data_IF_849256221874
#
_entry.id   IF_849256221874
#
_cell.length_a   1.000
_cell.length_b   1.000
_cell.length_c   1.000
_cell.angle_alpha   90.00
_cell.angle_beta   90.00
_cell.angle_gamma   90.00
#
_symmetry.space_group_name_H-M   'P 1'
#
loop_
_entity.id
_entity.type
_entity.pdbx_description
1 polymer ?
#
# COMPACT_ATOMS: atom_id res chain seq x y z
N UNK A 1 -58.78 -19.41 -33.48
CA UNK A 1 -58.11 -18.65 -32.54
C UNK A 1 -56.36 -19.52 -33.10
N UNK A 2 -55.54 -18.37 -34.14
CA UNK A 2 -53.94 -19.07 -34.54
C UNK A 2 -53.12 -18.23 -33.92
N UNK A 3 -52.56 -18.73 -32.75
CA UNK A 3 -51.58 -18.31 -31.82
C UNK A 3 -50.35 -18.06 -33.28
N UNK A 4 -49.90 -16.99 -33.42
CA UNK A 4 -48.45 -16.77 -34.02
C UNK A 4 -47.61 -16.87 -32.51
N UNK A 5 -46.77 -17.56 -32.82
CA UNK A 5 -45.58 -18.03 -32.06
C UNK A 5 -44.34 -16.63 -32.82
N UNK A 6 -44.01 -15.56 -31.37
CA UNK A 6 -43.04 -14.61 -32.20
C UNK A 6 -41.86 -15.28 -31.83
N UNK A 7 -40.95 -15.80 -32.80
CA UNK A 7 -39.53 -16.80 -32.21
C UNK A 7 -38.42 -15.40 -32.56
N UNK A 8 -38.34 -14.60 -31.49
CA UNK A 8 -37.11 -13.51 -31.45
C UNK A 8 -35.70 -14.27 -31.74
N UNK A 9 -35.34 -13.68 -33.00
CA UNK A 9 -33.91 -14.26 -33.44
C UNK A 9 -32.96 -13.81 -32.97
N UNK A 10 -32.22 -14.01 -31.67
CA UNK A 10 -30.95 -13.31 -31.30
C UNK A 10 -30.53 -13.51 -32.32
N UNK A 11 -29.34 -12.55 -32.53
CA UNK A 11 -28.19 -12.42 -33.46
C UNK A 11 -27.31 -12.65 -33.02
N UNK A 12 -26.80 -13.71 -32.47
CA UNK A 12 -25.32 -13.57 -31.94
C UNK A 12 -24.49 -13.27 -33.47
N UNK A 13 -23.71 -12.20 -33.26
CA UNK A 13 -22.37 -11.93 -34.11
C UNK A 13 -21.38 -12.54 -33.50
N UNK A 14 -20.83 -13.48 -34.62
CA UNK A 14 -20.10 -14.75 -33.73
C UNK A 14 -18.73 -14.18 -33.93
N UNK A 15 -18.11 -14.15 -33.47
CA UNK A 15 -16.70 -13.50 -33.25
C UNK A 15 -15.81 -14.53 -34.81
N UNK A 16 -15.54 -14.32 -35.85
CA UNK A 16 -14.58 -14.78 -36.45
C UNK A 16 -13.15 -15.42 -36.80
N UNK A 17 -13.29 -16.88 -36.47
CA UNK A 17 -11.98 -17.16 -36.32
C UNK A 17 -11.01 -17.65 -37.22
N UNK A 18 -10.13 -16.63 -37.44
CA UNK A 18 -8.96 -16.93 -37.90
C UNK A 18 -7.62 -16.75 -37.30
N UNK A 19 -7.24 -17.81 -36.00
CA UNK A 19 -6.11 -17.35 -35.34
C UNK A 19 -4.41 -18.00 -36.13
N UNK A 20 -3.85 -17.05 -36.37
CA UNK A 20 -2.63 -17.66 -36.39
C UNK A 20 -1.56 -16.90 -35.28
N UNK A 21 -1.05 -17.98 -34.62
CA UNK A 21 -0.53 -17.94 -33.21
C UNK A 21 1.27 -17.18 -33.68
N UNK A 22 1.03 -16.04 -33.20
CA UNK A 22 2.94 -15.46 -32.92
C UNK A 22 3.05 -15.39 -31.71
N UNK A 23 4.50 -15.10 -32.00
CA UNK A 23 5.76 -15.08 -30.92
C UNK A 23 5.24 -13.67 -30.19
N UNK A 24 4.67 -14.19 -28.72
CA UNK A 24 4.70 -12.99 -27.75
C UNK A 24 3.55 -13.73 -27.42
N UNK A 25 2.94 -12.88 -25.34
CA UNK A 25 1.80 -12.95 -24.98
C UNK A 25 1.71 -11.74 -24.53
N UNK A 26 0.14 -11.63 -24.33
CA UNK A 26 -0.63 -10.25 -23.55
C UNK A 26 -0.34 -10.38 -22.00
N UNK A 27 0.42 -9.72 -21.81
CA UNK A 27 0.76 -9.49 -20.33
C UNK A 27 0.18 -8.84 -19.80
N UNK A 28 -0.46 -9.04 -18.46
CA UNK A 28 -1.01 -8.21 -17.40
C UNK A 28 -0.10 -7.29 -16.26
N UNK A 29 0.14 -6.51 -15.73
CA UNK A 29 0.31 -6.26 -14.67
C UNK A 29 -0.07 -5.30 -13.40
N UNK A 30 -1.06 -5.75 -12.49
CA UNK A 30 -1.29 -4.89 -11.19
C UNK A 30 -0.30 -4.78 -10.42
N UNK A 31 -0.76 -3.30 -9.68
CA UNK A 31 0.02 -3.15 -8.38
C UNK A 31 -0.39 -1.48 -7.87
N UNK A 32 0.29 -1.36 -6.72
CA UNK A 32 -0.24 -0.07 -5.94
C UNK A 32 0.89 0.97 -6.11
N UNK A 33 0.42 2.37 -5.73
CA UNK A 33 1.48 3.68 -5.80
C UNK A 33 0.49 4.02 -4.85
N UNK A 34 2.06 5.03 -4.45
CA UNK A 34 1.58 6.43 -3.29
C UNK A 34 1.45 7.44 -3.80
N UNK A 35 1.54 8.28 -3.07
CA UNK A 35 1.16 10.15 -3.67
C UNK A 35 2.98 10.27 -4.46
N UNK A 36 3.98 9.53 -3.79
CA UNK A 36 5.27 10.00 -4.56
C UNK A 36 5.56 9.09 -5.94
N UNK A 37 4.69 8.16 -6.13
CA UNK A 37 4.29 7.17 -7.46
C UNK A 37 4.94 6.27 -7.48
N UNK A 38 5.30 6.20 -6.27
CA UNK A 38 6.50 4.85 -5.87
C UNK A 38 5.29 3.10 -5.81
N UNK A 39 5.93 1.71 -6.44
CA UNK A 39 4.99 1.12 -6.10
C UNK A 39 5.55 0.16 -4.78
N UNK A 40 4.32 0.42 -3.89
CA UNK A 40 4.19 -0.26 -2.62
C UNK A 40 3.38 -0.88 -2.22
N UNK A 41 3.65 -1.83 -1.63
CA UNK A 41 2.50 -2.73 -0.41
C UNK A 41 2.37 -2.09 0.80
N UNK A 42 3.05 -0.49 1.42
CA UNK A 42 2.81 -0.42 2.73
C UNK A 42 2.67 0.92 2.59
N UNK A 43 0.97 1.66 3.21
CA UNK A 43 0.56 2.84 2.87
C UNK A 43 0.19 3.42 4.46
N UNK A 44 0.64 4.68 4.45
CA UNK A 44 0.05 5.71 5.78
C UNK A 44 -1.85 5.71 6.03
N UNK A 45 -1.79 5.60 7.37
CA UNK A 45 -3.05 5.48 7.23
C UNK A 45 -3.42 7.32 6.55
N UNK A 46 -4.82 7.33 5.76
CA UNK A 46 -4.84 8.57 5.29
C UNK A 46 -4.06 8.89 4.00
N UNK A 47 -2.61 8.84 3.49
CA UNK A 47 -2.10 8.35 2.85
C UNK A 47 -3.04 7.69 1.64
N UNK A 48 -2.94 8.71 0.26
CA UNK A 48 -3.59 8.13 -0.96
C UNK A 48 -3.61 6.83 -1.30
N UNK A 49 -4.03 6.03 -2.23
CA UNK A 49 -3.66 4.67 -2.72
C UNK A 49 -4.00 4.59 -3.94
N UNK A 50 -3.26 4.62 -4.90
CA UNK A 50 -3.15 4.44 -6.69
C UNK A 50 -3.40 2.92 -6.94
N UNK A 51 -4.27 2.29 -6.99
CA UNK A 51 -4.38 0.96 -8.15
C UNK A 51 -4.16 1.59 -9.22
N UNK A 52 -2.81 0.43 -9.98
CA UNK A 52 -2.48 0.36 -11.63
C UNK A 52 -2.90 -0.46 -11.64
N UNK A 53 -3.58 -1.17 -13.15
CA UNK A 53 -3.86 -1.84 -14.04
C UNK A 53 -3.19 -1.97 -15.69
N UNK A 54 -2.68 -2.47 -16.02
CA UNK A 54 -1.83 -2.58 -17.19
C UNK A 54 -2.20 -4.10 -18.00
N UNK A 55 -2.29 -3.99 -19.26
CA UNK A 55 -2.34 -4.76 -20.60
C UNK A 55 -1.45 -3.98 -21.61
N UNK A 56 -0.51 -5.59 -21.46
CA UNK A 56 0.36 -5.27 -22.95
C UNK A 56 0.36 -6.18 -23.65
N UNK A 57 0.23 -5.64 -25.45
CA UNK A 57 0.19 -6.73 -26.54
C UNK A 57 1.38 -7.10 -26.99
N UNK A 58 2.13 -7.62 -26.08
CA UNK A 58 3.41 -7.91 -26.60
C UNK A 58 3.82 -9.32 -28.05
N UNK A 59 2.66 -9.42 -28.59
CA UNK A 59 2.44 -9.99 -29.72
C UNK A 59 2.74 -9.11 -31.33
N UNK A 60 2.95 -9.77 -32.27
CA UNK A 60 2.71 -8.97 -33.47
C UNK A 60 1.22 -8.80 -34.21
N UNK A 61 0.18 -9.59 -33.57
CA UNK A 61 -1.08 -9.33 -33.69
C UNK A 61 -1.95 -8.27 -33.19
N UNK A 62 -3.15 -8.05 -33.55
CA UNK A 62 -3.90 -7.44 -32.97
C UNK A 62 -5.38 -8.12 -32.67
N UNK A 63 -5.85 -7.68 -31.11
CA UNK A 63 -6.97 -8.59 -30.55
C UNK A 63 -8.33 -7.66 -30.64
N UNK A 64 -9.25 -8.25 -30.69
CA UNK A 64 -10.38 -7.53 -30.97
C UNK A 64 -11.12 -7.66 -28.86
N UNK A 65 -11.28 -6.79 -28.62
CA UNK A 65 -12.17 -7.79 -27.35
C UNK A 65 -13.32 -6.46 -27.03
N UNK A 66 -14.41 -7.44 -26.71
CA UNK A 66 -15.39 -6.68 -26.18
C UNK A 66 -15.24 -6.28 -24.38
N UNK A 67 -15.81 -4.66 -24.35
CA UNK A 67 -15.68 -4.07 -22.97
C UNK A 67 -17.03 -3.06 -23.09
N UNK A 68 -16.96 -2.67 -21.68
CA UNK A 68 -18.17 -1.64 -21.55
C UNK A 68 -17.98 -0.31 -21.84
N UNK A 69 -19.13 0.36 -23.01
CA UNK A 69 -18.66 1.47 -23.58
C UNK A 69 -18.50 2.57 -22.72
N UNK A 70 -18.96 2.90 -21.32
CA UNK A 70 -18.78 3.56 -20.78
C UNK A 70 -18.46 3.39 -19.24
N UNK A 71 -17.96 2.51 -19.14
CA UNK A 71 -17.10 1.60 -17.49
C UNK A 71 -15.92 1.88 -18.14
N UNK A 72 -14.97 1.67 -16.45
CA UNK A 72 -13.63 1.21 -16.65
C UNK A 72 -13.44 0.15 -17.11
N UNK A 73 -12.19 -0.01 -18.30
CA UNK A 73 -11.85 -1.48 -18.47
C UNK A 73 -11.30 -2.38 -17.36
N UNK A 74 -11.16 -1.82 -15.68
CA UNK A 74 -10.96 -2.92 -14.62
C UNK A 74 -12.40 -2.05 -13.42
N UNK A 75 -12.42 -3.32 -13.03
CA UNK A 75 -12.75 -2.99 -11.65
C UNK A 75 -11.67 -2.65 -10.64
N UNK A 76 -11.42 -1.79 -9.89
CA UNK A 76 -10.97 -2.37 -8.48
C UNK A 76 -11.55 -2.51 -7.25
N UNK A 77 -11.23 -3.24 -6.30
CA UNK A 77 -11.91 -3.89 -5.15
C UNK A 77 -11.22 -3.80 -3.85
N UNK A 78 -11.22 -3.68 -2.59
CA UNK A 78 -10.55 -3.01 -1.80
C UNK A 78 -11.64 -4.69 -0.49
N UNK A 79 -10.54 -5.42 -0.18
CA UNK A 79 -11.16 -6.35 1.29
C UNK A 79 -10.39 -5.87 2.67
N UNK A 80 -10.86 -6.40 3.59
CA UNK A 80 -10.39 -6.44 4.98
C UNK A 80 -11.04 -7.72 5.32
N UNK A 81 -9.81 -8.93 5.38
CA UNK A 81 -9.88 -10.27 4.97
C UNK A 81 -11.08 -10.68 4.13
N UNK A 82 -12.28 -10.98 4.09
CA UNK A 82 -13.44 -11.66 3.28
C UNK A 82 -14.52 -10.69 3.23
N UNK A 83 -14.41 -9.48 3.76
CA UNK A 83 -15.38 -8.38 3.68
C UNK A 83 -14.89 -7.21 2.77
N UNK A 84 -15.63 -6.93 1.66
CA UNK A 84 -15.55 -5.99 0.63
C UNK A 84 -15.63 -4.83 1.48
N UNK A 85 -14.73 -3.77 1.59
CA UNK A 85 -14.81 -2.41 1.98
C UNK A 85 -15.35 -1.23 1.53
N UNK A 86 -15.09 -1.26 -0.25
CA UNK A 86 -15.39 -0.62 -1.44
C UNK A 86 -14.94 -0.93 -2.67
N UNK A 87 -15.14 -0.31 -3.76
CA UNK A 87 -14.80 -0.43 -4.93
C UNK A 87 -14.47 0.56 -6.14
N UNK A 88 -14.10 0.66 -6.74
CA UNK A 88 -13.85 1.79 -7.88
C UNK A 88 -15.12 2.35 -8.77
N UNK A 89 -15.84 1.64 -8.17
CA UNK A 89 -17.53 1.86 -9.26
C UNK A 89 -18.32 2.59 -8.12
N UNK A 90 -18.20 2.86 -7.03
CA UNK A 90 -18.82 3.57 -5.96
C UNK A 90 -19.13 4.55 -6.14
N UNK A 91 -20.69 4.78 -6.06
CA UNK A 91 -21.14 5.77 -7.03
C UNK A 91 -21.42 6.56 -8.12
N UNK A 92 -20.53 5.59 -8.75
CA UNK A 92 -21.14 5.62 -10.41
C UNK A 92 -22.23 5.04 -10.78
N UNK A 93 -23.00 5.24 -11.81
CA UNK A 93 -24.12 4.70 -12.80
C UNK A 93 -23.38 4.21 -14.38
N UNK A 94 -23.24 3.10 -14.95
CA UNK A 94 -23.26 2.92 -15.69
C UNK A 94 -24.00 2.50 -16.69
N UNK A 95 -24.49 2.81 -18.12
CA UNK A 95 -25.81 2.32 -19.04
C UNK A 95 -24.61 1.20 -19.48
N UNK A 96 -24.79 -0.60 -19.20
CA UNK A 96 -23.97 -1.52 -20.07
C UNK A 96 -24.27 -1.52 -21.40
N UNK A 97 -23.37 -0.71 -21.48
CA UNK A 97 -23.52 -0.52 -23.37
C UNK A 97 -22.21 -1.24 -24.07
N UNK A 98 -22.54 -2.52 -24.57
CA UNK A 98 -21.39 -3.43 -25.04
C UNK A 98 -20.54 -2.66 -26.77
N UNK A 99 -19.15 -2.60 -26.19
CA UNK A 99 -18.69 -1.64 -27.39
C UNK A 99 -17.53 -3.14 -27.46
N UNK A 100 -17.53 -2.71 -28.95
CA UNK A 100 -15.92 -3.80 -29.76
C UNK A 100 -14.78 -2.45 -29.77
N UNK A 101 -13.86 -3.13 -29.24
CA UNK A 101 -12.24 -1.90 -29.68
C UNK A 101 -11.10 -3.23 -29.90
N UNK A 102 -9.84 -2.54 -30.14
CA UNK A 102 -8.80 -3.25 -30.27
C UNK A 102 -7.19 -2.72 -29.84
N UNK A 103 -7.05 -3.80 -29.57
CA UNK A 103 -5.75 -4.09 -28.88
C UNK A 103 -4.69 -4.14 -29.72
N UNK A 104 -4.00 -3.08 -30.34
CA UNK A 104 -3.03 -3.20 -31.28
C UNK A 104 -1.47 -4.29 -31.01
N UNK A 105 -0.94 -4.43 -31.89
CA UNK A 105 0.57 -5.08 -31.65
C UNK A 105 1.58 -4.03 -30.78
N UNK A 106 2.34 -4.19 -29.98
CA UNK A 106 2.87 -3.13 -29.06
C UNK A 106 2.16 -2.18 -28.41
N UNK A 107 0.83 -2.59 -27.95
CA UNK A 107 -0.39 -1.41 -27.54
C UNK A 107 -0.02 -1.79 -25.86
N UNK A 108 -0.30 -0.73 -25.14
CA UNK A 108 -0.62 -1.42 -23.83
C UNK A 108 -1.67 -0.01 -23.12
N UNK A 109 -2.28 -0.56 -22.66
CA UNK A 109 -3.62 -0.26 -22.08
C UNK A 109 -3.52 0.04 -20.61
N UNK A 110 -3.44 1.45 -19.87
CA UNK A 110 -3.51 1.44 -18.22
C UNK A 110 -4.33 2.00 -18.25
N UNK A 111 -5.47 1.23 -16.36
CA UNK A 111 -6.28 2.12 -15.61
C UNK A 111 -5.80 2.44 -15.07
N UNK A 112 -6.06 3.34 -14.12
CA UNK A 112 -5.91 3.64 -12.98
C UNK A 112 -6.72 4.25 -11.92
N UNK A 113 -6.77 3.98 -10.85
CA UNK A 113 -7.58 4.60 -9.97
C UNK A 113 -7.18 5.09 -8.15
N UNK A 114 -7.36 6.16 -8.17
CA UNK A 114 -7.37 6.57 -6.94
C UNK A 114 -8.43 6.69 -5.73
N UNK A 115 -7.89 5.64 -4.66
CA UNK A 115 -8.86 5.49 -3.38
C UNK A 115 -9.73 6.40 -3.36
N UNK A 116 -9.23 7.81 -2.94
CA UNK A 116 -10.10 8.99 -2.24
C UNK A 116 -10.50 9.84 -3.38
N UNK A 117 -10.42 9.20 -4.29
CA UNK A 117 -11.49 10.15 -5.27
C UNK A 117 -13.09 10.12 -5.05
N UNK A 118 -13.21 8.90 -5.01
CA UNK A 118 -14.66 8.50 -4.63
C UNK A 118 -14.81 9.49 -3.63
N UNK A 119 -15.88 10.33 -3.55
CA UNK A 119 -16.58 10.91 -2.13
C UNK A 119 -17.29 9.97 -1.30
N UNK A 120 -17.62 8.90 -1.28
CA UNK A 120 -18.07 7.98 -0.78
C UNK A 120 -17.05 7.30 0.01
N UNK A 121 -15.37 7.38 -0.60
CA UNK A 121 -14.45 6.26 0.46
C UNK A 121 -14.15 7.39 1.39
N UNK A 122 -13.37 6.99 2.75
CA UNK A 122 -13.14 7.45 3.41
C UNK A 122 -11.51 6.78 3.67
N UNK A 123 -10.59 7.48 4.04
CA UNK A 123 -9.40 6.52 4.90
C UNK A 123 -9.60 5.45 5.02
N UNK A 124 -8.56 4.45 4.54
CA UNK A 124 -8.45 3.22 5.02
C UNK A 124 -8.04 3.10 6.24
N UNK A 125 -8.57 2.69 7.22
CA UNK A 125 -7.97 2.03 8.73
C UNK A 125 -6.89 1.30 9.11
N UNK A 126 -5.81 1.52 9.89
CA UNK A 126 -5.34 0.79 9.94
C UNK A 126 -5.48 -1.01 9.96
N UNK A 127 -4.11 -1.23 8.87
CA UNK A 127 -4.26 -3.13 9.05
C UNK A 127 -4.38 -3.85 7.83
N UNK A 128 -4.28 -5.06 7.42
CA UNK A 128 -4.83 -5.49 6.07
C UNK A 128 -5.16 -5.81 5.52
N UNK A 129 -5.18 -5.43 4.44
CA UNK A 129 -5.95 -5.68 3.29
C UNK A 129 -5.68 -6.39 1.91
N UNK A 130 -6.75 -6.88 1.44
CA UNK A 130 -6.39 -7.35 0.12
C UNK A 130 -7.56 -6.42 -1.11
N UNK A 131 -6.50 -6.07 -2.13
CA UNK A 131 -6.78 -5.54 -3.56
C UNK A 131 -7.08 -6.23 -4.61
N UNK A 132 -8.43 -6.32 -5.65
CA UNK A 132 -8.84 -6.92 -6.64
C UNK A 132 -8.45 -6.56 -7.54
N UNK A 133 -8.11 -6.57 -8.90
CA UNK A 133 -8.04 -5.95 -10.42
C UNK A 133 -8.84 -6.85 -10.89
N UNK A 134 -10.36 -6.44 -11.36
CA UNK A 134 -10.99 -7.12 -12.13
C UNK A 134 -11.78 -6.80 -13.66
N UNK A 135 -10.87 -6.93 -14.62
CA UNK A 135 -10.63 -6.77 -15.73
C UNK A 135 -12.69 -7.06 -16.19
N UNK A 136 -13.04 -6.09 -16.66
CA UNK A 136 -14.26 -5.98 -17.64
C UNK A 136 -14.04 -5.63 -19.05
N UNK A 137 -13.86 -6.83 -19.56
CA UNK A 137 -13.52 -7.07 -20.42
C UNK A 137 -13.35 -8.16 -21.03
N UNK A 138 -13.03 -8.64 -22.40
CA UNK A 138 -13.31 -10.51 -23.04
C UNK A 138 -12.50 -10.32 -24.37
N UNK A 139 -11.45 -11.04 -24.64
CA UNK A 139 -10.86 -10.83 -26.12
C UNK A 139 -11.50 -11.98 -26.76
N UNK A 140 -11.68 -12.05 -27.75
CA UNK A 140 -12.84 -13.01 -29.19
C UNK A 140 -11.99 -14.36 -29.01
N UNK A 141 -10.22 -13.78 -29.42
CA UNK A 141 -9.62 -15.06 -29.96
C UNK A 141 -8.54 -15.75 -29.04
N UNK A 142 -8.65 -14.88 -27.79
CA UNK A 142 -7.10 -15.73 -26.88
C UNK A 142 -8.16 -15.88 -25.00
N UNK A 143 -7.76 -15.87 -24.34
CA UNK A 143 -7.76 -16.32 -22.83
C UNK A 143 -7.92 -15.00 -22.66
N UNK A 144 -9.36 -14.51 -21.73
CA UNK A 144 -9.02 -13.20 -20.62
C UNK A 144 -8.33 -13.07 -20.01
N UNK A 145 -7.32 -11.89 -19.95
CA UNK A 145 -7.07 -11.82 -17.96
C UNK A 145 -8.29 -12.11 -16.73
N UNK A 146 -7.29 -12.62 -16.23
CA UNK A 146 -7.54 -12.95 -14.91
C UNK A 146 -7.35 -12.12 -13.89
N UNK A 147 -8.86 -12.35 -12.95
CA UNK A 147 -8.93 -11.58 -11.69
C UNK A 147 -7.19 -11.61 -10.61
N UNK A 148 -6.11 -10.45 -11.08
CA UNK A 148 -5.46 -10.42 -10.05
C UNK A 148 -5.50 -9.80 -8.28
N UNK A 149 -4.73 -10.57 -7.83
CA UNK A 149 -4.92 -9.97 -6.28
C UNK A 149 -3.79 -9.57 -5.58
N UNK A 150 -3.75 -8.35 -4.84
CA UNK A 150 -2.36 -7.95 -4.23
C UNK A 150 -2.60 -7.42 -2.42
N UNK A 151 -2.01 -8.02 -1.99
CA UNK A 151 -1.93 -7.69 -0.47
C UNK A 151 -1.13 -6.96 -0.25
N UNK A 152 -1.82 -5.48 0.90
CA UNK A 152 -1.20 -4.41 0.99
C UNK A 152 -1.38 -4.13 2.60
N UNK A 153 -0.62 -3.42 3.27
CA UNK A 153 -0.87 -2.97 5.01
C UNK A 153 -0.64 -1.25 4.99
N UNK A 154 -2.40 -1.03 5.33
CA UNK A 154 -2.38 0.71 6.34
C UNK A 154 -1.91 0.36 7.46
N UNK A 155 -0.60 1.54 7.21
CA UNK A 155 0.06 1.44 8.70
C UNK A 155 -0.58 2.78 9.52
N UNK A 156 -0.02 3.28 10.73
CA UNK A 156 -0.45 4.55 11.08
C UNK A 156 0.62 5.54 10.65
N UNK A 157 -0.17 7.00 10.11
CA UNK A 157 0.68 7.79 9.39
C UNK A 157 1.55 8.05 9.81
N UNK A 158 3.07 8.38 9.35
CA UNK A 158 4.55 8.21 10.26
C UNK A 158 4.46 9.75 11.18
N UNK A 159 4.78 9.79 12.07
CA UNK A 159 5.12 10.90 12.45
C UNK A 159 6.76 11.37 12.43
N UNK A 160 6.56 12.34 12.91
CA UNK A 160 8.25 12.92 12.17
C UNK A 160 9.38 12.29 13.43
N UNK A 161 10.33 11.91 13.38
CA UNK A 161 11.08 11.05 14.29
C UNK A 161 12.03 12.53 14.49
N UNK A 162 11.64 13.00 15.96
CA UNK A 162 12.18 14.19 16.53
C UNK A 162 13.66 13.73 17.10
N UNK A 163 14.47 15.00 16.73
CA UNK A 163 16.20 15.26 16.90
C UNK A 163 15.67 15.87 18.61
N UNK A 164 16.71 15.27 19.62
CA UNK A 164 16.23 15.84 21.00
C UNK A 164 17.74 15.63 21.76
N UNK A 165 17.99 16.53 22.73
CA UNK A 165 18.93 15.88 23.62
C UNK A 165 18.54 15.78 25.19
N UNK A 166 17.00 15.74 25.27
CA UNK A 166 16.39 15.15 26.41
C UNK A 166 17.05 13.47 26.45
N UNK A 167 17.38 13.52 28.25
CA UNK A 167 17.96 11.87 28.56
C UNK A 167 16.72 11.05 28.26
N UNK A 168 16.81 9.74 28.00
CA UNK A 168 16.50 8.44 27.87
C UNK A 168 14.99 8.78 28.77
N UNK A 169 15.30 8.58 30.04
CA UNK A 169 14.53 8.30 31.24
C UNK A 169 13.46 9.67 31.17
N UNK A 170 13.37 10.95 30.15
CA UNK A 170 12.31 11.49 30.19
C UNK A 170 11.75 11.56 28.87
N UNK A 171 12.44 10.08 27.70
CA UNK A 171 11.42 10.53 27.01
C UNK A 171 10.72 9.39 27.05
N UNK A 172 10.92 7.85 27.54
CA UNK A 172 10.04 6.68 28.15
C UNK A 172 9.04 7.28 29.06
N UNK A 173 7.92 7.10 28.96
CA UNK A 173 6.94 7.54 29.95
C UNK A 173 6.20 6.02 30.59
N UNK A 174 5.40 5.48 29.14
CA UNK A 174 4.68 3.83 29.79
C UNK A 174 5.68 2.46 28.79
N UNK A 175 5.57 1.78 30.02
CA UNK A 175 6.15 0.83 29.50
C UNK A 175 5.62 0.34 28.16
N UNK A 176 6.50 -0.82 27.38
CA UNK A 176 6.09 -1.48 25.81
C UNK A 176 7.69 -2.30 26.07
N UNK A 177 7.42 -3.32 25.14
CA UNK A 177 8.01 -4.29 24.71
C UNK A 177 8.33 -4.35 23.05
N UNK A 178 9.78 -4.00 22.54
CA UNK A 178 9.92 -3.95 21.12
C UNK A 178 10.24 -5.20 20.48
N UNK A 179 9.33 -5.55 19.78
CA UNK A 179 9.26 -6.84 19.34
C UNK A 179 10.29 -6.69 17.91
N UNK A 180 10.54 -5.75 16.53
CA UNK A 180 10.74 -6.04 15.81
C UNK A 180 11.05 -4.55 15.17
N UNK A 181 12.18 -4.22 14.18
CA UNK A 181 12.63 -3.31 13.90
C UNK A 181 12.82 -3.57 12.49
N UNK A 182 12.00 -2.45 11.33
CA UNK A 182 12.36 -2.53 10.05
C UNK A 182 12.60 -0.84 9.44
N UNK A 183 13.52 -0.94 8.33
CA UNK A 183 13.70 0.10 7.35
C UNK A 183 13.15 0.29 6.18
N UNK A 184 12.47 1.23 5.65
CA UNK A 184 11.99 1.14 4.23
C UNK A 184 12.28 2.23 3.51
N UNK A 185 13.09 2.77 2.94
CA UNK A 185 13.17 4.05 2.08
C UNK A 185 13.30 4.86 3.61
N UNK A 186 12.86 6.20 3.60
CA UNK A 186 13.21 7.56 4.75
C UNK A 186 12.11 7.18 5.73
N UNK A 187 11.34 5.91 5.99
CA UNK A 187 10.53 5.57 6.66
C UNK A 187 10.89 4.29 7.88
N UNK A 188 11.28 4.20 9.52
CA UNK A 188 11.26 3.21 10.29
C UNK A 188 9.64 2.51 11.03
N UNK A 189 9.90 1.32 10.71
CA UNK A 189 8.54 0.61 11.32
C UNK A 189 9.13 -0.13 12.77
N UNK A 190 8.19 -0.21 13.43
CA UNK A 190 8.57 -0.45 14.98
C UNK A 190 7.44 -1.56 15.22
N UNK A 191 7.41 -2.67 15.60
CA UNK A 191 6.28 -3.91 16.31
C UNK A 191 6.76 -3.75 17.44
N UNK A 192 5.61 -3.69 18.17
CA UNK A 192 5.49 -3.41 19.69
C UNK A 192 4.39 -3.47 20.60
N UNK A 193 4.71 -4.07 21.78
CA UNK A 193 3.31 -4.69 22.89
C UNK A 193 3.20 -3.92 23.90
N UNK A 194 1.97 -3.65 24.56
CA UNK A 194 1.78 -2.98 25.81
C UNK A 194 0.74 -3.08 26.22
N UNK A 195 0.84 -2.89 27.53
CA UNK A 195 -0.90 -2.37 28.37
C UNK A 195 -1.91 -2.00 27.90
N UNK A 196 -3.11 -2.04 27.87
CA UNK A 196 -4.07 -1.06 27.44
C UNK A 196 -5.25 -1.32 27.10
N UNK A 197 -5.83 -0.87 25.95
CA UNK A 197 -6.88 -1.42 24.77
C UNK A 197 -8.17 -0.46 25.29
N UNK A 198 -8.63 0.16 26.06
CA UNK A 198 -9.96 1.15 26.26
C UNK A 198 -9.60 2.69 26.05
N UNK A 199 -8.20 3.45 25.47
CA UNK A 199 -8.01 4.65 25.48
C UNK A 199 -6.98 4.34 24.60
N UNK A 200 -7.17 5.81 23.89
CA UNK A 200 -6.05 5.97 22.40
C UNK A 200 -5.03 6.32 23.07
N UNK A 201 -3.81 5.53 22.50
CA UNK A 201 -2.56 5.60 22.98
C UNK A 201 -1.29 6.21 21.88
N UNK A 202 -0.25 7.12 22.52
CA UNK A 202 0.52 7.99 21.85
C UNK A 202 1.66 7.57 21.77
N UNK A 203 2.33 7.62 20.36
CA UNK A 203 3.64 6.96 20.22
C UNK A 203 4.40 8.07 19.80
N UNK A 204 6.11 8.09 20.25
CA UNK A 204 6.17 9.59 19.49
C UNK A 204 8.16 8.72 19.22
N UNK A 205 9.01 9.03 18.67
CA UNK A 205 10.35 8.61 18.19
C UNK A 205 11.33 9.51 17.98
N UNK A 206 12.32 10.02 18.46
CA UNK A 206 13.46 10.41 19.23
C UNK A 206 14.81 9.88 19.07
N UNK A 207 15.19 10.62 18.00
CA UNK A 207 17.06 10.42 18.09
C UNK A 207 17.44 11.21 19.43
N UNK A 208 18.19 10.49 20.48
CA UNK A 208 18.72 11.22 21.54
C UNK A 208 20.34 10.18 21.59
N UNK A 209 20.76 11.16 22.22
CA UNK A 209 21.27 12.58 22.03
C UNK A 209 21.05 13.05 20.11
N UNK A 210 21.16 14.49 20.33
CA UNK A 210 21.07 14.81 18.67
C UNK A 210 21.81 14.76 18.11
N UNK A 211 22.52 14.15 18.16
CA UNK A 211 23.99 13.46 17.25
C UNK A 211 24.64 12.08 17.19
N UNK A 212 25.08 12.16 16.07
CA UNK A 212 25.71 10.99 15.92
C UNK A 212 26.43 9.84 16.26
N UNK A 213 26.87 8.65 17.09
CA UNK A 213 28.02 8.46 17.36
C UNK A 213 29.16 8.07 16.70
N UNK A 214 30.33 8.09 17.33
CA UNK A 214 31.58 7.96 16.45
C UNK A 214 31.67 6.87 16.74
N UNK A 215 31.61 6.03 15.47
CA UNK A 215 31.66 4.99 14.56
C UNK A 215 31.88 4.92 12.84
N UNK A 216 31.92 3.71 12.34
CA UNK A 216 32.11 3.47 11.13
C UNK A 216 31.44 1.91 10.58
N UNK A 217 30.12 2.17 9.77
CA UNK A 217 29.19 3.44 9.91
C UNK A 217 28.96 3.82 11.46
N UNK A 218 28.29 5.27 11.15
CA UNK A 218 27.92 6.07 12.17
C UNK A 218 26.69 5.17 12.87
N UNK A 219 26.09 5.74 13.97
CA UNK A 219 24.98 5.34 14.84
C UNK A 219 24.02 6.58 15.26
N UNK A 220 23.05 6.35 15.10
CA UNK A 220 21.95 6.74 16.20
C UNK A 220 21.28 6.37 16.89
N UNK A 221 21.59 6.63 18.10
CA UNK A 221 20.62 6.10 19.00
C UNK A 221 18.77 6.89 19.42
N UNK A 222 17.89 5.76 19.35
CA UNK A 222 16.29 5.97 18.88
C UNK A 222 15.81 5.49 20.51
N UNK A 223 14.90 6.49 20.96
CA UNK A 223 14.03 6.09 21.96
C UNK A 223 12.48 6.99 21.68
N UNK A 224 11.63 5.42 21.90
CA UNK A 224 10.30 5.88 21.96
C UNK A 224 9.75 6.35 23.05
N UNK A 225 8.70 6.79 22.87
CA UNK A 225 7.88 7.41 24.04
C UNK A 225 6.58 6.69 23.39
N UNK A 226 6.23 6.29 24.54
CA UNK A 226 4.31 5.58 25.02
C UNK A 226 3.73 6.35 25.78
N UNK A 227 2.53 6.69 25.42
CA UNK A 227 1.75 7.85 26.57
C UNK A 227 0.77 6.92 26.70
N UNK A 228 0.30 6.10 27.67
CA UNK A 228 -1.49 5.45 28.05
C UNK A 228 -2.20 5.99 27.89
N UNK A 229 -2.02 7.41 28.36
CA UNK A 229 -3.28 8.50 28.95
C UNK A 229 -3.81 7.71 30.38
N UNK A 230 -3.04 6.94 31.14
CA UNK A 230 -3.45 6.43 32.37
C UNK A 230 -4.27 5.41 32.05
N UNK A 231 -4.53 4.68 31.26
CA UNK A 231 -5.54 3.19 30.64
C UNK A 231 -5.23 1.95 31.55
N UNK A 232 -6.36 2.35 32.14
CA UNK A 232 -6.85 0.97 33.44
C UNK A 232 -6.81 0.02 32.63
N UNK A 233 -6.83 -0.28 31.67
CA UNK A 233 -7.14 -1.87 30.74
C UNK A 233 -6.14 -2.51 31.11
N UNK A 234 -5.70 -4.07 30.99
CA UNK A 234 -4.83 -5.33 31.30
C UNK A 234 -5.10 -5.88 29.77
N UNK A 235 -5.49 -5.03 28.49
CA UNK A 235 -5.39 -6.09 27.21
C UNK A 235 -3.72 -6.21 26.68
N UNK A 236 -3.56 -7.02 26.05
CA UNK A 236 -1.84 -6.85 25.60
C UNK A 236 -2.19 -6.84 24.22
N UNK A 237 -1.93 -5.70 23.56
CA UNK A 237 -1.82 -4.91 22.61
C UNK A 237 -0.50 -4.99 21.72
N UNK A 238 -0.87 -5.75 20.59
CA UNK A 238 0.31 -6.02 19.80
C UNK A 238 0.02 -4.74 18.91
N UNK A 239 1.17 -3.75 17.81
CA UNK A 239 0.54 -2.59 17.21
C UNK A 239 1.91 -2.60 15.72
N UNK A 240 1.56 -1.65 15.44
CA UNK A 240 2.75 -1.07 14.28
C UNK A 240 2.90 0.18 14.34
N UNK A 241 3.51 0.69 14.47
CA UNK A 241 4.25 2.56 14.19
C UNK A 241 5.28 2.68 13.26
N UNK A 242 4.83 3.54 12.57
CA UNK A 242 6.13 4.19 11.37
C UNK A 242 6.28 5.68 12.28
N UNK A 243 7.29 5.81 11.70
CA UNK A 243 8.26 7.36 11.79
C UNK A 243 9.18 7.27 10.38
N UNK A 244 8.84 8.84 9.96
CA UNK A 244 9.58 9.64 9.15
C UNK A 244 11.00 9.88 9.46
N UNK A 245 12.35 9.21 8.94
CA UNK A 245 13.83 9.28 9.21
C UNK A 245 14.12 10.90 8.25
N UNK A 246 13.46 11.30 7.94
CA UNK A 246 14.01 12.45 6.62
C UNK A 246 14.63 13.43 7.56
N UNK A 247 14.09 13.44 9.06
CA UNK A 247 14.98 14.50 9.65
C UNK A 247 16.46 13.89 9.83
N UNK A 248 16.50 12.58 10.27
CA UNK A 248 17.52 12.14 10.19
C UNK A 248 18.80 12.31 9.40
N UNK A 249 18.01 11.94 8.28
CA UNK A 249 18.75 12.04 6.48
C UNK A 249 18.84 13.62 6.63
N UNK A 250 18.42 14.29 6.56
CA UNK A 250 18.96 16.04 6.52
C UNK A 250 20.23 16.33 7.44
N UNK A 251 20.07 15.92 9.22
CA UNK A 251 21.11 16.02 9.54
C UNK A 251 21.97 15.24 9.55
N UNK A 252 21.74 14.09 8.44
CA UNK A 252 23.30 13.40 8.73
C UNK A 252 23.85 13.78 6.50
N UNK A 253 23.18 14.20 5.92
CA UNK A 253 23.30 15.28 4.70
C UNK A 253 23.98 16.39 5.05
N UNK A 254 23.69 17.19 6.38
CA UNK A 254 24.15 18.15 7.09
C UNK A 254 25.75 17.98 6.93
N UNK A 255 25.78 17.49 8.03
CA UNK A 255 26.84 17.03 8.47
C UNK A 255 28.22 15.94 8.15
N UNK A 256 28.12 15.62 7.23
CA UNK A 256 28.33 14.36 6.32
C UNK A 256 28.73 14.74 5.10
N UNK A 257 27.53 15.44 4.36
CA UNK A 257 27.60 15.85 2.57
C UNK A 257 27.58 14.97 1.39
N UNK A 258 28.08 13.36 1.95
CA UNK A 258 27.39 12.12 1.53
C UNK A 258 26.74 11.78 1.81
N UNK A 259 26.38 10.56 0.61
CA UNK A 259 25.45 9.05 0.64
C UNK A 259 26.40 8.40 1.63
N UNK A 260 25.86 7.63 2.79
CA UNK A 260 26.32 6.54 3.68
C UNK A 260 25.44 5.94 4.43
N UNK A 261 25.90 4.94 5.36
CA UNK A 261 24.99 4.10 5.98
C UNK A 261 25.03 4.34 7.54
N UNK A 262 23.48 4.42 8.22
CA UNK A 262 23.70 4.95 9.61
C UNK A 262 22.88 3.71 10.05
N UNK A 263 23.78 2.89 11.08
CA UNK A 263 22.78 2.30 11.91
C UNK A 263 21.96 2.99 13.12
N UNK A 264 21.00 2.34 13.06
CA UNK A 264 19.98 2.77 14.06
C UNK A 264 19.76 1.75 15.14
N UNK A 265 20.38 2.11 16.33
CA UNK A 265 19.46 1.38 17.71
C UNK A 265 18.36 2.35 18.22
N UNK A 266 17.43 1.02 18.13
CA UNK A 266 16.24 1.23 18.58
C UNK A 266 15.86 0.84 20.21
N UNK A 267 15.87 1.62 20.71
CA UNK A 267 15.69 0.85 22.68
C UNK A 267 14.29 0.75 23.25
N UNK A 268 14.67 -0.63 23.60
CA UNK A 268 13.32 -0.99 24.14
C UNK A 268 12.93 -0.18 25.43
N UNK A 269 11.88 -0.15 26.22
CA UNK A 269 11.54 0.31 27.42
C UNK A 269 12.68 -0.03 28.45
N UNK A 270 12.80 0.57 29.37
CA UNK A 270 13.90 0.22 30.34
C UNK A 270 13.27 1.34 31.25
N UNK A 271 13.96 1.24 32.97
CA UNK A 271 13.30 2.05 34.04
C UNK A 271 14.91 2.36 34.39
N UNK A 272 16.06 1.94 34.29
CA UNK A 272 17.14 2.10 35.50
C UNK A 272 18.24 2.30 34.48
N UNK A 273 18.69 1.12 33.61
CA UNK A 273 19.28 1.08 32.64
C UNK A 273 18.87 0.55 31.02
N UNK A 274 19.39 1.53 30.05
CA UNK A 274 19.13 0.77 28.66
C UNK A 274 19.60 -0.47 28.67
N UNK A 275 19.38 -1.92 28.68
CA UNK A 275 20.05 -2.87 27.93
C UNK A 275 19.53 -3.74 27.27
N UNK A 276 18.07 -3.87 26.55
CA UNK A 276 17.76 -3.76 24.87
C UNK A 276 17.39 -3.26 24.14
N UNK A 277 17.92 -2.97 22.69
CA UNK A 277 17.74 -2.79 21.69
C UNK A 277 17.41 -3.16 20.09
N UNK A 278 17.35 -3.11 19.41
CA UNK A 278 17.54 -3.80 17.88
C UNK A 278 18.08 -2.85 17.34
N UNK A 279 18.56 -3.28 16.22
CA UNK A 279 19.58 -2.62 15.42
C UNK A 279 18.69 -2.57 13.72
N UNK A 280 18.82 -1.62 12.72
CA UNK A 280 18.44 -1.36 11.71
C UNK A 280 19.35 -1.16 11.36
N UNK A 281 19.63 -0.81 9.83
CA UNK A 281 20.48 -0.12 8.46
C UNK A 281 19.51 0.90 7.72
N UNK A 282 20.50 2.05 8.10
CA UNK A 282 19.63 3.14 6.87
C UNK A 282 20.72 3.90 5.96
N UNK A 283 20.39 3.95 4.66
CA UNK A 283 21.07 4.83 3.93
C UNK A 283 19.92 5.69 3.63
N UNK A 284 20.02 6.83 3.56
CA UNK A 284 19.89 8.22 3.32
C UNK A 284 20.23 8.97 1.59
#
# INVERSE_FOLDING_TARGET
>A
MTKYLLTTIMFFLGCDTSINASKGEITTKFFLKNNQSDETTRFGFGQDINFNYSIENRTENSYSYLKQDTGPLVTFEVYKKDSLIGTSLDGLAFIPVIAEDILKAGETLTTEYNWLSAAVHQPLPVGEYTAKARPKFEFCDINSPVVREFEFRVVTMSDLLKISDLPPDSIQLDSFDLNSVAVSGNEIFLNLSYSGGCEEHEFELFMSPGAFLESNPVQANLFMRHNDKDDACDAYITTEVSFDLTPLAELYQQLYGRKGEIILNVFDYFQDQPGRHLTARYSP
#
